data_IF_849919874969
#
_entry.id   IF_849919874969
#
_cell.length_a   1.000
_cell.length_b   1.000
_cell.length_c   1.000
_cell.angle_alpha   90.00
_cell.angle_beta   90.00
_cell.angle_gamma   90.00
#
_symmetry.space_group_name_H-M   'P 1'
#
loop_
_entity.id
_entity.type
_entity.pdbx_description
1 polymer ?
#
# COMPACT_ATOMS: atom_id res chain seq x y z
N UNK A 1 -30.39 6.74 2.71
CA UNK A 1 -30.58 5.08 3.75
C UNK A 1 -29.56 3.77 2.95
N UNK A 2 -30.10 4.23 1.08
CA UNK A 2 -29.90 2.89 0.24
C UNK A 2 -28.84 3.19 -0.40
N UNK A 3 -27.88 3.91 -0.16
CA UNK A 3 -26.35 3.86 -0.94
C UNK A 3 -25.62 2.90 0.14
N UNK A 4 -25.35 2.78 1.26
CA UNK A 4 -24.52 2.37 2.56
C UNK A 4 -25.58 0.98 2.61
N UNK A 5 -26.37 0.41 2.28
CA UNK A 5 -27.20 -0.65 2.09
C UNK A 5 -26.82 -1.83 1.00
N UNK A 6 -26.85 -0.55 -0.37
CA UNK A 6 -25.79 -1.06 -1.37
C UNK A 6 -24.92 -1.88 -1.74
N UNK A 7 -23.64 -0.45 -0.52
CA UNK A 7 -22.20 -0.95 -0.93
C UNK A 7 -22.15 -2.08 0.41
N UNK A 8 -22.66 -2.17 1.13
CA UNK A 8 -22.98 -3.21 2.17
C UNK A 8 -23.51 -4.46 1.35
N UNK A 9 -24.12 -4.72 0.91
CA UNK A 9 -24.25 -5.77 -0.02
C UNK A 9 -23.37 -6.11 -0.85
N UNK A 10 -22.88 -5.06 -1.86
CA UNK A 10 -22.14 -5.14 -2.64
C UNK A 10 -20.71 -5.89 -2.04
N UNK A 11 -19.86 -5.24 -1.08
CA UNK A 11 -18.80 -5.63 -0.20
C UNK A 11 -18.78 -7.16 0.51
N UNK A 12 -20.14 -7.29 0.64
CA UNK A 12 -20.12 -9.10 1.20
C UNK A 12 -20.07 -9.86 0.13
N UNK A 13 -20.70 -8.95 -0.99
CA UNK A 13 -21.21 -10.33 -1.95
C UNK A 13 -19.27 -10.58 -2.74
N UNK A 14 -18.61 -9.35 -2.44
CA UNK A 14 -17.36 -9.63 -3.22
C UNK A 14 -16.27 -10.32 -1.83
N UNK A 15 -16.77 -10.38 -0.96
CA UNK A 15 -16.24 -10.83 0.08
C UNK A 15 -16.52 -12.09 0.02
N UNK A 16 -17.80 -12.80 -0.44
CA UNK A 16 -17.98 -13.98 -0.82
C UNK A 16 -16.93 -15.05 -2.39
N UNK A 17 -16.90 -13.64 -3.15
CA UNK A 17 -16.29 -14.43 -4.74
C UNK A 17 -14.37 -14.41 -3.60
N UNK A 18 -13.90 -14.76 -2.57
CA UNK A 18 -12.67 -14.66 -1.67
C UNK A 18 -11.48 -16.40 -2.46
N UNK A 19 -12.21 -16.50 -3.72
CA UNK A 19 -11.36 -17.64 -4.32
C UNK A 19 -10.39 -17.36 -5.39
N UNK A 20 -9.04 -17.28 -4.50
CA UNK A 20 -7.53 -17.09 -5.73
C UNK A 20 -7.80 -18.15 -6.59
N UNK A 21 -7.66 -17.90 -7.97
CA UNK A 21 -7.06 -18.89 -8.40
C UNK A 21 -5.84 -18.93 -8.78
N UNK A 22 -4.58 -19.83 -9.58
CA UNK A 22 -3.63 -20.22 -9.51
C UNK A 22 -2.73 -19.10 -9.96
N UNK A 23 -3.48 -18.30 -10.72
CA UNK A 23 -2.88 -16.86 -11.28
C UNK A 23 -2.40 -16.21 -10.62
N UNK A 24 -3.65 -16.15 -9.35
CA UNK A 24 -3.66 -14.57 -8.77
C UNK A 24 -2.96 -15.00 -7.98
N UNK A 25 -2.49 -16.25 -7.31
CA UNK A 25 -1.52 -16.55 -5.98
C UNK A 25 0.15 -16.01 -6.74
N UNK A 26 0.17 -16.49 -8.30
CA UNK A 26 1.21 -16.36 -9.21
C UNK A 26 1.82 -14.61 -9.13
N UNK A 27 0.73 -14.07 -9.45
CA UNK A 27 0.65 -12.52 -9.56
C UNK A 27 1.10 -11.91 -8.30
N UNK A 28 0.65 -12.79 -6.95
CA UNK A 28 1.24 -11.74 -5.95
C UNK A 28 2.39 -12.33 -5.62
N UNK A 29 2.82 -13.38 -5.52
CA UNK A 29 4.04 -13.75 -5.44
C UNK A 29 5.03 -13.36 -6.09
N UNK A 30 4.99 -12.37 -8.03
CA UNK A 30 5.80 -11.71 -8.61
C UNK A 30 5.65 -10.69 -8.34
N UNK A 31 4.62 -9.99 -7.59
CA UNK A 31 4.45 -8.45 -7.47
C UNK A 31 5.52 -8.55 -6.06
N UNK A 32 4.77 -9.31 -5.15
CA UNK A 32 5.62 -9.49 -3.64
C UNK A 32 7.03 -9.43 -3.84
N UNK A 33 7.60 -10.36 -4.85
CA UNK A 33 9.12 -10.29 -5.20
C UNK A 33 9.79 -9.22 -5.82
N UNK A 34 8.76 -8.07 -6.65
CA UNK A 34 8.95 -7.15 -7.46
C UNK A 34 9.14 -5.85 -6.12
N UNK A 35 8.26 -5.85 -5.44
CA UNK A 35 8.37 -4.78 -4.31
C UNK A 35 10.12 -5.01 -3.42
N UNK A 36 10.00 -5.78 -3.18
CA UNK A 36 11.08 -6.56 -2.47
C UNK A 36 12.47 -6.29 -2.77
N UNK A 37 12.89 -6.38 -4.42
CA UNK A 37 13.74 -5.96 -4.94
C UNK A 37 13.70 -4.47 -5.00
N UNK A 38 12.86 -3.64 -5.15
CA UNK A 38 12.87 -2.84 -5.67
C UNK A 38 12.84 -1.55 -4.20
N UNK A 39 12.06 -2.39 -3.24
CA UNK A 39 12.67 -1.43 -1.56
C UNK A 39 14.07 -1.96 -1.49
N UNK A 40 14.54 -3.03 -1.87
CA UNK A 40 16.04 -2.88 -1.17
C UNK A 40 16.74 -2.28 -2.09
N UNK A 41 16.63 -1.94 -3.45
CA UNK A 41 17.47 -1.34 -4.53
C UNK A 41 17.18 0.19 -4.01
N UNK A 42 16.02 0.76 -4.25
CA UNK A 42 15.71 2.00 -4.17
C UNK A 42 15.44 2.72 -2.18
N UNK A 43 14.98 1.56 -1.58
CA UNK A 43 15.30 2.29 -0.49
C UNK A 43 16.54 3.05 0.10
N UNK A 44 17.81 2.23 0.31
CA UNK A 44 18.80 2.86 0.63
C UNK A 44 19.08 4.33 -0.01
N UNK A 45 19.15 4.42 -1.28
CA UNK A 45 19.13 5.37 -1.96
C UNK A 45 18.21 6.30 -1.94
N UNK A 46 16.93 6.41 -1.74
CA UNK A 46 15.91 7.63 -1.05
C UNK A 46 16.53 7.55 0.19
N UNK A 47 17.13 7.36 1.24
CA UNK A 47 17.38 7.41 2.06
C UNK A 47 18.71 8.83 1.98
N UNK A 48 19.55 7.89 1.05
CA UNK A 48 20.75 8.88 0.71
C UNK A 48 20.76 9.98 0.29
N UNK A 49 19.73 10.36 -1.01
CA UNK A 49 19.79 11.18 -1.81
C UNK A 49 18.44 12.00 -0.95
N UNK A 50 17.42 12.03 -0.36
CA UNK A 50 16.44 13.12 0.02
C UNK A 50 16.60 13.26 1.38
N UNK A 51 17.08 11.84 1.79
CA UNK A 51 16.72 11.75 3.43
C UNK A 51 15.28 11.57 4.13
N UNK A 52 14.66 11.01 3.25
CA UNK A 52 13.15 10.62 2.84
C UNK A 52 12.91 9.54 2.45
N UNK A 53 11.98 8.24 3.42
CA UNK A 53 11.56 7.33 2.67
C UNK A 53 10.54 7.59 1.26
N UNK A 54 10.70 8.44 0.30
CA UNK A 54 10.12 8.96 -0.63
C UNK A 54 10.42 7.74 -1.79
N UNK A 55 11.05 7.06 -2.07
CA UNK A 55 11.48 5.41 -2.94
C UNK A 55 11.12 4.70 -2.11
N UNK A 56 10.64 4.72 -0.70
CA UNK A 56 10.29 3.62 -0.17
C UNK A 56 8.99 3.34 -0.64
N UNK A 57 7.92 4.44 -0.05
CA UNK A 57 6.70 4.72 -0.34
C UNK A 57 6.17 4.79 -1.94
N UNK A 58 7.25 4.80 -3.30
CA UNK A 58 6.92 4.58 -4.38
C UNK A 58 7.35 2.88 -4.70
N UNK A 59 8.13 2.53 -4.01
CA UNK A 59 8.35 1.09 -4.43
C UNK A 59 6.96 0.25 -3.71
N UNK A 60 6.44 0.45 -2.81
CA UNK A 60 5.36 -0.15 -1.97
C UNK A 60 4.14 -0.03 -2.82
N UNK A 61 3.73 1.37 -3.12
CA UNK A 61 2.10 1.72 -3.25
C UNK A 61 2.11 1.44 -4.73
N UNK A 62 3.50 1.62 -5.77
CA UNK A 62 3.38 1.26 -7.66
C UNK A 62 3.39 -0.51 -7.34
N UNK A 63 3.46 -1.14 -7.11
CA UNK A 63 3.88 -2.85 -6.98
C UNK A 63 1.81 -3.31 -6.55
N UNK A 64 1.80 -2.47 -5.33
CA UNK A 64 0.13 -2.69 -4.78
C UNK A 64 -0.75 -2.09 -5.89
N UNK A 65 -0.72 -0.66 -6.81
CA UNK A 65 -1.25 -0.44 -7.46
C UNK A 65 -1.40 -0.92 -8.75
N UNK A 66 -0.14 -2.17 -8.79
CA UNK A 66 0.02 -3.20 -10.23
C UNK A 66 -0.98 -4.29 -9.70
N UNK A 67 -0.34 -4.97 -8.39
CA UNK A 67 -1.39 -6.16 -7.85
C UNK A 67 -2.77 -5.55 -7.61
N UNK A 68 -3.29 -4.66 -7.47
CA UNK A 68 -4.78 -4.65 -7.43
C UNK A 68 -5.26 -4.62 -8.63
N UNK A 69 -4.40 -3.68 -9.80
CA UNK A 69 -4.86 -3.75 -11.20
C UNK A 69 -4.92 -4.95 -11.68
N UNK A 70 -3.98 -5.63 -11.69
CA UNK A 70 -3.75 -7.01 -12.37
C UNK A 70 -4.88 -8.61 -11.79
N UNK A 71 -4.75 -8.28 -10.33
CA UNK A 71 -5.79 -9.32 -9.80
C UNK A 71 -6.95 -8.87 -10.16
N UNK A 72 -7.62 -7.74 -9.57
CA UNK A 72 -8.66 -6.96 -9.33
C UNK A 72 -9.71 -7.79 -8.20
N UNK A 73 -8.71 -8.06 -7.02
CA UNK A 73 -9.27 -9.56 -6.13
C UNK A 73 -9.03 -8.17 -4.53
N UNK A 74 -10.38 -8.19 -3.82
CA UNK A 74 -10.03 -7.71 -2.66
C UNK A 74 -8.70 -8.93 -1.89
N UNK A 75 -8.07 -8.08 -1.24
CA UNK A 75 -6.85 -9.31 -0.08
C UNK A 75 -5.52 -8.71 -1.08
N UNK A 76 -5.47 -9.32 -2.46
CA UNK A 76 -4.33 -9.61 -3.60
C UNK A 76 -3.47 -8.10 -2.82
N UNK A 77 -3.98 -7.00 -2.88
CA UNK A 77 -2.58 -6.36 -2.73
C UNK A 77 -2.24 -6.12 -1.26
N UNK A 78 -3.17 -6.13 -0.49
CA UNK A 78 -2.80 -6.95 1.35
C UNK A 78 -2.04 -8.17 1.03
N UNK A 79 -1.96 -8.97 0.95
CA UNK A 79 -1.39 -10.46 0.37
C UNK A 79 0.47 -10.13 -0.41
N UNK A 80 0.14 -9.03 -1.39
CA UNK A 80 1.21 -8.50 -1.54
C UNK A 80 2.58 -8.21 -0.51
N UNK A 81 1.34 -6.77 0.06
CA UNK A 81 1.90 -6.24 1.13
C UNK A 81 2.40 -6.58 2.25
N UNK A 82 1.87 -7.85 2.75
CA UNK A 82 2.17 -8.61 3.88
C UNK A 82 3.66 -9.32 3.28
N UNK A 83 3.56 -10.40 2.33
CA UNK A 83 4.99 -10.95 1.82
C UNK A 83 6.16 -10.00 1.89
N UNK A 84 5.90 -9.27 0.82
CA UNK A 84 6.86 -8.08 0.39
C UNK A 84 7.98 -7.61 1.77
N UNK A 85 6.89 -7.25 3.07
CA UNK A 85 7.87 -6.65 3.73
C UNK A 85 7.81 -7.59 4.53
N UNK A 86 8.02 -8.75 5.05
CA UNK A 86 8.24 -9.81 5.63
C UNK A 86 9.96 -10.43 4.87
N UNK A 87 9.89 -10.91 3.45
CA UNK A 87 11.37 -10.76 2.48
C UNK A 87 11.65 -9.37 2.84
N UNK A 88 11.94 -8.43 2.78
CA UNK A 88 12.48 -6.97 3.28
C UNK A 88 13.00 -7.37 4.72
N UNK A 89 12.08 -7.26 5.52
CA UNK A 89 12.26 -7.80 6.96
C UNK A 89 13.19 -9.30 6.97
N UNK A 90 13.39 -9.65 6.49
CA UNK A 90 14.30 -11.55 6.74
C UNK A 90 15.34 -10.91 5.77
N UNK A 91 15.37 -10.22 4.91
CA UNK A 91 16.92 -9.57 4.18
C UNK A 91 17.50 -8.51 4.33
N UNK A 92 16.86 -7.28 5.29
CA UNK A 92 17.55 -6.64 6.34
C UNK A 92 16.43 -6.26 7.56
N UNK A 93 16.41 -6.88 8.18
CA UNK A 93 15.88 -6.93 10.30
C UNK A 93 16.13 -5.41 10.71
N UNK A 94 17.10 -4.54 10.57
CA UNK A 94 16.90 -3.09 10.71
C UNK A 94 16.31 -2.02 9.90
N UNK A 95 15.47 -2.92 9.13
CA UNK A 95 14.56 -1.90 8.41
C UNK A 95 13.44 -1.78 8.68
N UNK A 96 13.04 -1.55 10.55
CA UNK A 96 11.82 -1.25 11.37
C UNK A 96 10.53 -0.45 10.54
N UNK A 97 11.21 0.44 9.79
CA UNK A 97 10.02 1.39 9.06
C UNK A 97 9.25 0.57 7.82
N UNK A 98 9.43 -0.72 7.53
CA UNK A 98 8.41 -1.71 7.17
C UNK A 98 7.24 -2.17 7.97
N UNK A 99 7.37 -1.99 9.08
CA UNK A 99 6.00 -2.42 9.88
C UNK A 99 4.71 -0.96 10.01
N UNK A 100 5.61 0.44 9.78
CA UNK A 100 4.19 1.69 9.13
C UNK A 100 4.22 1.24 8.04
N UNK A 101 5.08 0.51 6.47
CA UNK A 101 3.99 -0.20 5.57
C UNK A 101 3.10 -0.80 5.28
N UNK A 102 3.59 -1.91 6.52
CA UNK A 102 2.39 -3.19 6.36
C UNK A 102 1.18 -2.89 7.33
N UNK A 103 1.40 -1.70 8.19
CA UNK A 103 0.31 -1.20 8.44
C UNK A 103 -0.68 -0.15 7.35
N UNK A 104 -0.17 0.33 6.83
CA UNK A 104 -0.83 1.19 5.75
C UNK A 104 -1.18 0.16 4.50
N UNK A 105 -0.74 -1.03 3.79
CA UNK A 105 -1.08 -1.61 3.25
C UNK A 105 -2.74 -2.25 3.21
N UNK A 106 -2.86 -2.32 4.67
CA UNK A 106 -4.15 -2.70 4.55
C UNK A 106 -5.39 -1.86 5.03
N UNK A 107 -4.37 -0.38 4.75
CA UNK A 107 -5.72 0.98 4.71
C UNK A 107 -5.97 0.95 3.38
N UNK A 108 -4.89 0.64 2.40
CA UNK A 108 -4.53 0.90 1.10
C UNK A 108 -5.64 0.13 0.27
N UNK A 109 -5.94 -1.20 1.19
CA UNK A 109 -6.85 -2.48 0.57
C UNK A 109 -8.21 -2.18 1.04
N UNK A 110 -8.40 -1.28 2.07
CA UNK A 110 -9.48 -1.05 2.31
C UNK A 110 -10.35 -0.24 2.17
N UNK A 111 -9.65 0.98 1.45
CA UNK A 111 -9.89 2.16 0.45
C UNK A 111 -10.37 1.42 -1.07
N UNK A 112 -9.25 0.81 -1.25
CA UNK A 112 -9.50 0.22 -2.80
C UNK A 112 -10.56 -0.88 -2.86
N UNK A 113 -11.21 -1.66 -1.78
CA UNK A 113 -11.79 -1.90 -1.71
C UNK A 113 -13.37 -1.03 -2.00
N UNK A 114 -13.62 0.26 -1.22
CA UNK A 114 -14.51 1.30 -1.21
C UNK A 114 -14.75 1.73 -2.20
N UNK A 115 -13.15 1.66 -3.15
CA UNK A 115 -13.42 2.56 -4.75
C UNK A 115 -13.85 0.99 -5.95
N UNK A 116 -14.00 0.29 -4.89
CA UNK A 116 -14.84 -1.12 -5.91
C UNK A 116 -13.67 -1.91 -7.14
N UNK A 117 -12.56 -1.93 -6.89
CA UNK A 117 -11.81 -2.18 -7.98
C UNK A 117 -11.60 -2.03 -9.02
N UNK A 118 -12.50 -1.07 -10.02
CA UNK A 118 -12.68 -1.17 -11.17
C UNK A 118 -11.67 -0.11 -11.57
N UNK A 119 -10.29 -0.59 -11.82
CA UNK A 119 -9.32 -0.34 -12.37
C UNK A 119 -9.41 0.02 -13.80
N UNK A 120 -10.38 0.36 -14.54
CA UNK A 120 -10.70 0.71 -16.11
C UNK A 120 -10.31 2.24 -16.13
N UNK A 121 -9.25 2.48 -17.01
CA UNK A 121 -8.91 3.73 -17.14
C UNK A 121 -9.64 4.85 -17.30
N UNK A 122 -10.78 4.70 -16.56
CA UNK A 122 -11.78 5.85 -16.63
C UNK A 122 -11.32 6.98 -15.54
N UNK A 123 -10.96 8.52 -15.50
CA UNK A 123 -10.40 9.22 -14.74
C UNK A 123 -10.76 9.38 -13.32
N UNK A 124 -11.73 9.37 -12.84
CA UNK A 124 -12.20 8.76 -11.96
C UNK A 124 -12.06 7.73 -11.24
N UNK A 125 -11.78 6.29 -11.83
CA UNK A 125 -11.25 5.31 -10.74
C UNK A 125 -9.68 5.82 -10.68
N UNK A 126 -8.69 6.27 -11.66
CA UNK A 126 -7.33 6.70 -11.36
C UNK A 126 -7.10 7.98 -10.48
N UNK A 127 -8.43 8.69 -10.29
CA UNK A 127 -8.33 9.76 -9.08
C UNK A 127 -8.54 9.13 -7.80
N UNK A 128 -9.31 8.13 -8.16
CA UNK A 128 -9.40 7.53 -6.68
C UNK A 128 -8.51 6.33 -6.17
N UNK A 129 -7.83 5.81 -6.99
CA UNK A 129 -6.77 5.25 -7.07
C UNK A 129 -5.15 6.31 -6.24
N UNK A 130 -4.82 7.33 -6.73
CA UNK A 130 -4.30 8.33 -6.60
C UNK A 130 -4.85 8.67 -5.26
N UNK A 131 -5.96 9.30 -5.01
CA UNK A 131 -6.04 9.61 -3.73
C UNK A 131 -6.13 8.59 -2.59
N UNK A 132 -6.12 7.24 -2.78
CA UNK A 132 -5.97 6.02 -1.67
C UNK A 132 -4.80 5.81 -1.42
N UNK A 133 -3.69 5.85 -2.62
CA UNK A 133 -2.59 6.02 -2.65
C UNK A 133 -1.86 6.86 -1.87
N UNK A 134 -2.34 8.35 -2.17
CA UNK A 134 -1.65 9.66 -1.05
C UNK A 134 -2.09 9.57 0.31
N UNK A 135 -3.52 8.88 0.22
CA UNK A 135 -4.16 8.86 2.00
C UNK A 135 -3.36 7.40 2.49
N UNK A 136 -2.69 6.65 2.05
CA UNK A 136 -2.04 5.60 2.56
C UNK A 136 -0.43 5.92 2.70
N UNK A 137 0.12 6.48 1.97
CA UNK A 137 0.99 6.55 1.93
C UNK A 137 1.15 8.02 3.31
N UNK A 138 0.95 9.04 3.53
CA UNK A 138 0.23 9.80 4.62
C UNK A 138 0.30 9.05 5.77
N UNK A 139 -0.41 7.91 5.62
CA UNK A 139 -0.77 7.19 7.06
C UNK A 139 0.62 6.69 7.37
N UNK A 140 1.37 5.94 6.72
CA UNK A 140 2.54 5.37 6.83
C UNK A 140 3.29 6.03 7.33
N UNK A 141 3.83 7.65 6.33
CA UNK A 141 4.82 8.46 6.83
C UNK A 141 4.14 9.03 8.46
N UNK A 142 3.39 9.02 8.82
CA UNK A 142 2.92 9.44 10.39
C UNK A 142 2.93 8.65 11.34
N UNK A 143 2.66 6.91 10.89
CA UNK A 143 3.49 5.90 12.02
C UNK A 143 4.87 5.97 11.93
N UNK A 144 5.04 5.71 10.59
CA UNK A 144 6.91 5.78 10.23
C UNK A 144 7.47 7.23 11.05
N UNK A 145 7.41 8.64 11.27
CA UNK A 145 7.78 9.64 11.69
C UNK A 145 7.68 9.64 13.28
N UNK A 146 6.52 8.79 13.70
CA UNK A 146 6.07 8.85 15.28
C UNK A 146 6.55 7.63 15.95
N UNK A 147 6.44 6.70 15.69
CA UNK A 147 7.09 5.45 16.21
C UNK A 147 8.27 4.93 16.21
N UNK A 148 8.90 5.06 14.73
CA UNK A 148 10.29 4.94 14.48
C UNK A 148 11.03 5.86 14.33
N UNK A 149 11.37 7.54 14.08
CA UNK A 149 12.19 8.43 14.10
C UNK A 149 11.92 9.60 15.36
N UNK A 150 10.83 8.92 15.92
CA UNK A 150 10.67 9.87 17.35
C UNK A 150 10.27 11.38 17.42
N UNK A 151 9.36 11.96 16.10
CA UNK A 151 9.41 12.81 15.59
C UNK A 151 8.13 13.51 16.44
N UNK A 152 7.45 14.43 17.11
CA UNK A 152 6.09 15.20 17.63
C UNK A 152 5.42 14.42 16.39
N UNK A 153 4.20 14.77 16.88
CA UNK A 153 3.20 14.15 16.34
C UNK A 153 2.84 15.51 14.77
N UNK A 154 3.06 16.43 15.79
CA UNK A 154 3.46 18.10 14.46
C UNK A 154 4.45 18.30 13.95
N UNK A 155 5.78 17.13 14.54
CA UNK A 155 6.95 17.17 12.78
C UNK A 155 6.36 16.55 12.01
N UNK A 156 5.95 15.07 12.29
CA UNK A 156 5.45 14.09 11.82
C UNK A 156 4.00 15.04 10.43
N UNK A 157 3.15 15.27 10.91
CA UNK A 157 2.50 16.01 10.48
C UNK A 157 2.66 17.08 9.14
N UNK A 158 3.70 18.11 10.02
CA UNK A 158 3.82 19.22 9.20
C UNK A 158 5.08 18.58 7.99
N UNK A 159 5.87 18.40 8.28
CA UNK A 159 7.22 17.43 7.51
C UNK A 159 7.26 16.57 6.28
N UNK A 160 5.92 15.80 6.68
CA UNK A 160 4.91 15.35 6.08
C UNK A 160 3.98 15.55 5.28
N UNK A 161 3.26 16.38 5.09
CA UNK A 161 1.71 16.94 4.72
C UNK A 161 2.48 18.06 3.73
N UNK A 162 3.08 19.27 4.32
CA UNK A 162 3.56 20.20 3.57
C UNK A 162 5.18 20.71 3.30
N UNK A 163 6.03 19.79 3.54
CA UNK A 163 6.88 19.97 2.83
C UNK A 163 8.16 21.18 2.99
N UNK A 164 8.08 21.14 4.13
CA UNK A 164 8.59 22.53 4.85
C UNK A 164 10.10 22.23 5.20
#
# INVERSE_FOLDING_TARGET
>A
MDAVLLLKKKVLQRLFEMYFKPVDIALIAIFAAMWTVLNLTLGPIGFTLFRLPIFCDFSVYFTLLLATWASGKIGAPSAVGVIGALLVLAVRPGSTQMIGFLMSVFLFDALMTLCGYETRFKPYNIAMAALATAASAYFAGIIIGTVFMGGSLEWALTFWAFGT
#
